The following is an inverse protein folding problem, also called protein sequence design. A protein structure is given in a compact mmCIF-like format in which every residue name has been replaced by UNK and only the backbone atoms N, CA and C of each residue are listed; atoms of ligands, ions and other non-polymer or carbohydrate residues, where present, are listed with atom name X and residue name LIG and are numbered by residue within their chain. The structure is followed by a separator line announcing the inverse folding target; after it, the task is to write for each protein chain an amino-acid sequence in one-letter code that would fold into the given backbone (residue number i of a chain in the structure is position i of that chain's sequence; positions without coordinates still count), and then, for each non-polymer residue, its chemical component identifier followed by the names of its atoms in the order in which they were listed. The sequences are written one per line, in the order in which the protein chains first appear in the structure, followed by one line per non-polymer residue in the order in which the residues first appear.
data_IF_187113222240
#
_entry.id   IF_187113222240
#
_cell.length_a   1.000
_cell.length_b   1.000
_cell.length_c   1.000
_cell.angle_alpha   90.00
_cell.angle_beta   90.00
_cell.angle_gamma   90.00
#
_symmetry.space_group_name_H-M   'P 1'
#
loop_
_entity.id
_entity.type
_entity.pdbx_description
1 polymer ?
#
# COMPACT_ATOMS: atom_id res chain seq x y z
N UNK A 1 -4.83 -21.72 15.20
CA UNK A 1 -3.70 -21.62 16.39
C UNK A 1 -2.38 -21.52 16.00
N UNK A 2 -1.58 -20.98 16.21
CA UNK A 2 -0.04 -21.37 15.48
C UNK A 2 0.41 -22.51 15.71
N UNK A 3 1.90 -22.77 14.40
CA UNK A 3 2.12 -24.23 14.50
C UNK A 3 3.71 -24.12 15.04
N UNK A 4 3.79 -23.47 15.97
CA UNK A 4 4.33 -23.16 16.50
C UNK A 4 4.38 -22.35 17.72
N UNK A 5 4.93 -22.24 19.35
CA UNK A 5 4.76 -22.57 20.33
C UNK A 5 5.03 -20.58 20.09
N UNK A 6 4.64 -19.91 20.72
CA UNK A 6 4.87 -18.48 20.56
C UNK A 6 5.63 -18.51 21.72
N UNK A 7 6.95 -17.57 21.90
CA UNK A 7 7.78 -17.03 23.04
C UNK A 7 7.08 -15.45 23.22
N UNK A 8 6.44 -15.65 24.41
CA UNK A 8 6.09 -14.14 25.31
C UNK A 8 7.69 -13.54 25.96
N UNK A 9 7.43 -12.40 26.23
CA UNK A 9 8.52 -11.44 26.67
C UNK A 9 8.76 -11.83 27.70
N UNK A 10 8.14 -12.11 28.90
CA UNK A 10 8.91 -12.73 30.03
C UNK A 10 9.58 -13.94 29.94
N UNK A 11 9.36 -14.88 28.90
CA UNK A 11 10.18 -15.82 28.55
C UNK A 11 11.04 -16.18 27.68
N UNK A 12 11.26 -14.80 27.56
CA UNK A 12 12.29 -14.28 25.94
C UNK A 12 13.71 -14.44 26.04
N UNK A 13 14.72 -14.85 25.69
CA UNK A 13 15.97 -14.77 26.17
C UNK A 13 16.92 -13.00 26.17
N UNK A 14 17.78 -12.56 26.75
CA UNK A 14 17.88 -10.88 27.07
C UNK A 14 18.25 -10.96 25.37
N UNK A 15 19.07 -11.49 24.16
CA UNK A 15 18.79 -11.33 23.27
C UNK A 15 17.52 -11.16 22.25
N UNK A 16 16.52 -11.87 22.73
CA UNK A 16 15.23 -11.97 21.87
C UNK A 16 14.75 -11.00 22.79
N UNK A 17 14.77 -10.33 23.69
CA UNK A 17 13.84 -9.18 24.32
C UNK A 17 14.72 -7.97 23.78
N UNK A 18 15.86 -7.61 23.54
CA UNK A 18 16.43 -6.79 22.72
C UNK A 18 15.84 -6.19 21.47
N UNK A 19 15.59 -7.17 20.37
CA UNK A 19 14.44 -7.30 19.54
C UNK A 19 13.24 -6.83 19.02
N UNK A 20 12.41 -7.46 20.75
CA UNK A 20 10.89 -7.17 20.99
C UNK A 20 11.25 -5.29 21.48
N UNK A 21 11.91 -5.32 22.28
CA UNK A 21 12.16 -3.73 22.96
C UNK A 21 12.39 -2.78 21.67
N UNK A 22 13.36 -3.03 20.60
CA UNK A 22 13.10 -2.24 19.27
C UNK A 22 12.08 -2.23 18.55
N UNK A 23 11.42 -3.36 18.39
CA UNK A 23 10.14 -3.56 17.68
C UNK A 23 9.06 -2.63 18.11
N UNK A 24 8.82 -2.67 20.02
CA UNK A 24 7.97 -1.83 19.99
C UNK A 24 8.21 -0.26 20.20
N UNK A 25 9.73 -0.23 20.33
CA UNK A 25 9.70 1.71 20.60
C UNK A 25 9.80 1.99 18.94
N UNK A 26 10.19 1.29 17.97
CA UNK A 26 10.47 1.65 16.69
C UNK A 26 8.41 1.21 15.80
N UNK A 27 7.56 0.74 16.31
CA UNK A 27 6.53 0.67 15.96
C UNK A 27 5.41 1.66 16.83
N UNK A 28 5.88 2.20 18.09
CA UNK A 28 5.15 3.00 18.83
C UNK A 28 4.16 1.90 19.56
N UNK A 29 4.16 0.96 20.32
CA UNK A 29 3.22 -0.03 20.70
C UNK A 29 4.03 -0.27 22.20
N UNK A 30 3.00 -0.81 22.60
CA UNK A 30 3.37 -1.33 24.17
C UNK A 30 3.46 -2.74 24.16
N UNK A 31 3.12 -3.69 23.34
CA UNK A 31 3.21 -4.75 22.96
C UNK A 31 3.83 -5.90 21.95
N UNK A 32 4.12 -6.94 22.23
CA UNK A 32 4.94 -7.51 20.85
C UNK A 32 3.87 -8.18 19.88
N UNK A 33 3.91 -7.91 18.96
CA UNK A 33 2.94 -8.46 18.30
C UNK A 33 3.35 -9.72 17.91
N UNK A 34 1.77 -11.01 18.09
CA UNK A 34 1.96 -12.08 17.42
C UNK A 34 2.98 -13.17 16.54
N UNK A 35 3.25 -12.33 15.46
CA UNK A 35 4.42 -12.65 14.18
C UNK A 35 5.72 -12.77 15.29
N UNK A 36 6.15 -11.83 15.40
CA UNK A 36 7.36 -11.57 16.41
C UNK A 36 7.75 -12.71 17.35
N UNK A 37 6.33 -12.69 18.09
CA UNK A 37 6.55 -14.23 19.08
C UNK A 37 6.77 -15.57 18.92
N UNK A 38 6.33 -15.56 17.86
CA UNK A 38 6.20 -16.86 16.49
C UNK A 38 7.65 -16.56 15.95
N UNK A 39 8.35 -16.11 15.33
CA UNK A 39 9.48 -16.10 14.87
C UNK A 39 10.84 -16.39 15.95
N UNK A 40 10.12 -15.75 16.89
CA UNK A 40 11.28 -16.01 18.29
C UNK A 40 11.47 -17.46 18.73
N UNK A 41 10.68 -18.33 18.08
CA UNK A 41 11.30 -19.59 18.22
C UNK A 41 12.03 -20.19 17.82
N UNK A 42 12.83 -19.34 16.61
CA UNK A 42 13.99 -19.05 16.29
C UNK A 42 14.84 -18.14 16.10
N UNK A 43 15.43 -17.84 17.18
CA UNK A 43 15.73 -16.14 17.14
C UNK A 43 17.20 -15.62 15.94
N UNK A 44 17.85 -16.84 15.49
CA UNK A 44 18.46 -15.74 13.92
C UNK A 44 17.28 -15.61 12.85
N UNK A 45 16.30 -16.21 13.15
CA UNK A 45 15.05 -15.51 11.88
C UNK A 45 14.35 -14.49 12.36
N UNK A 46 14.34 -15.11 13.50
CA UNK A 46 13.47 -13.00 14.51
C UNK A 46 14.42 -11.74 13.87
N UNK A 47 15.73 -12.14 14.00
CA UNK A 47 16.95 -11.05 13.92
C UNK A 47 16.97 -10.36 12.32
N UNK A 48 16.99 -11.55 11.36
CA UNK A 48 17.11 -10.92 9.86
C UNK A 48 15.81 -10.39 9.53
N UNK A 49 14.61 -11.02 10.22
CA UNK A 49 13.57 -10.69 9.18
C UNK A 49 13.27 -9.23 10.15
N UNK A 50 13.50 -8.97 11.54
CA UNK A 50 13.25 -7.42 11.59
C UNK A 50 14.43 -6.71 11.22
N UNK A 51 15.72 -6.94 11.22
CA UNK A 51 16.43 -6.03 10.11
C UNK A 51 16.03 -5.59 8.96
N UNK A 52 15.97 -6.86 7.84
CA UNK A 52 15.63 -6.50 7.04
C UNK A 52 14.02 -5.50 6.86
N UNK A 53 12.79 -5.80 7.60
CA UNK A 53 11.79 -4.95 7.83
C UNK A 53 11.63 -3.98 8.07
N UNK A 54 12.98 -3.47 9.00
CA UNK A 54 12.99 -2.32 9.89
C UNK A 54 13.77 -1.26 8.65
N UNK A 55 14.68 -2.02 8.03
CA UNK A 55 15.55 -1.45 6.73
C UNK A 55 14.33 -0.65 5.79
N UNK A 56 13.25 -1.73 5.47
CA UNK A 56 12.71 -1.40 3.77
C UNK A 56 11.56 -0.71 4.27
N UNK A 57 11.44 0.17 5.94
CA UNK A 57 10.59 0.62 6.49
C UNK A 57 10.78 1.84 6.46
N UNK A 58 12.18 1.98 6.94
CA UNK A 58 12.65 3.46 6.54
C UNK A 58 12.57 4.54 6.04
N UNK A 59 12.68 5.49 6.39
CA UNK A 59 12.32 6.90 6.04
C UNK A 59 12.99 7.39 4.79
N UNK A 60 12.77 7.47 3.17
CA UNK A 60 13.41 7.83 2.55
C UNK A 60 12.68 8.17 1.10
N UNK A 61 12.88 7.94 -0.34
CA UNK A 61 12.43 8.90 -1.10
C UNK A 61 10.36 8.10 -0.98
N UNK A 62 10.11 7.19 -0.62
CA UNK A 62 8.61 6.56 -0.41
C UNK A 62 8.58 7.29 1.03
N UNK A 63 7.31 8.11 1.49
CA UNK A 63 7.33 8.32 2.52
C UNK A 63 6.64 6.82 3.61
N UNK A 64 6.49 6.73 4.62
CA UNK A 64 5.98 6.07 5.45
C UNK A 64 4.36 5.37 5.02
N UNK A 65 3.26 6.31 4.87
CA UNK A 65 2.01 6.01 4.50
C UNK A 65 2.06 5.16 3.09
N UNK A 66 2.50 5.72 2.24
CA UNK A 66 3.07 5.14 0.67
C UNK A 66 3.99 3.61 0.83
N UNK A 67 4.48 3.54 1.54
CA UNK A 67 5.07 2.18 2.31
C UNK A 67 4.53 1.18 3.16
N UNK A 68 3.51 1.59 3.78
CA UNK A 68 2.74 0.91 4.38
C UNK A 68 1.58 0.47 3.27
N UNK A 69 1.15 1.57 2.57
CA UNK A 69 0.04 0.93 1.49
C UNK A 69 0.19 -0.09 0.29
N UNK A 70 1.93 0.18 -0.04
CA UNK A 70 2.33 -0.66 -0.91
C UNK A 70 2.17 -2.58 0.11
N UNK A 71 2.80 -2.26 1.62
CA UNK A 71 2.67 -3.41 2.21
C UNK A 71 1.92 -4.20 2.26
N UNK A 72 0.16 -3.48 2.63
CA UNK A 72 -1.06 -3.35 2.67
C UNK A 72 -1.58 -4.14 0.66
N UNK A 73 -1.31 -3.79 0.12
CA UNK A 73 -1.94 -4.35 -1.07
C UNK A 73 -1.11 -5.55 -1.57
N UNK A 74 0.21 -5.42 -1.27
CA UNK A 74 0.81 -6.85 -1.23
C UNK A 74 0.08 -7.74 -0.36
N UNK A 75 -0.08 -8.11 1.11
CA UNK A 75 -0.75 -8.47 1.96
C UNK A 75 -2.09 -9.35 1.43
N UNK A 76 -2.73 -8.15 0.55
CA UNK A 76 -4.07 -8.37 0.04
C UNK A 76 -3.80 -9.15 -0.79
N UNK A 77 -3.07 -9.18 -1.68
CA UNK A 77 -2.54 -9.63 -2.95
C UNK A 77 -2.34 -11.56 -2.54
N UNK A 78 -1.40 -11.60 -1.92
CA UNK A 78 -1.02 -12.98 -1.14
C UNK A 78 -2.16 -13.41 -0.06
N UNK A 79 -3.36 -12.79 0.04
CA UNK A 79 -3.75 -13.23 1.33
C UNK A 79 -3.64 -13.48 2.79
N UNK A 80 -2.68 -12.80 2.94
CA UNK A 80 -2.37 -12.46 4.31
C UNK A 80 -2.96 -11.68 5.71
N UNK A 81 -4.23 -12.48 6.12
CA UNK A 81 -5.59 -11.95 7.00
C UNK A 81 -4.24 -10.94 7.97
N UNK A 82 -3.47 -11.53 8.72
CA UNK A 82 -2.48 -11.18 9.83
C UNK A 82 -1.84 -9.67 9.33
N UNK A 83 -1.27 -9.82 8.03
CA UNK A 83 -0.88 -9.13 7.98
C UNK A 83 -1.31 -7.51 7.32
N UNK A 84 -2.93 -7.74 6.48
CA UNK A 84 -3.60 -6.97 5.91
C UNK A 84 -3.97 -6.11 7.03
N UNK A 85 -4.34 -6.68 7.96
CA UNK A 85 -4.85 -6.13 9.87
C UNK A 85 -3.20 -5.31 10.41
N UNK A 86 -2.42 -5.37 10.26
CA UNK A 86 -1.63 -5.18 10.93
C UNK A 86 -1.16 -3.85 9.86
N UNK A 87 -0.69 -3.76 8.57
CA UNK A 87 -0.77 -2.92 7.81
C UNK A 87 -1.42 -1.66 7.53
N UNK A 88 -2.98 -2.22 7.77
CA UNK A 88 -4.18 -1.27 7.69
C UNK A 88 -4.11 -0.68 9.21
N UNK A 89 -3.48 -1.05 9.92
CA UNK A 89 -3.92 -0.34 11.68
C UNK A 89 -2.54 1.14 11.02
N UNK A 90 -1.39 0.18 11.01
CA UNK A 90 -0.18 1.15 10.75
C UNK A 90 -0.27 2.58 9.68
N UNK A 91 -0.81 2.09 8.81
CA UNK A 91 -1.31 2.97 7.19
C UNK A 91 -2.22 4.37 8.17
N UNK A 92 -3.09 3.66 8.89
CA UNK A 92 -4.41 4.49 9.70
C UNK A 92 -3.77 5.79 10.60
N UNK A 93 -2.83 5.17 11.30
CA UNK A 93 -2.18 5.82 12.23
C UNK A 93 -1.18 7.01 11.42
N UNK A 94 -0.89 6.77 9.75
CA UNK A 94 0.00 7.96 9.21
C UNK A 94 -1.41 8.66 8.25
N UNK A 95 -2.22 8.21 8.77
CA UNK A 95 -3.88 9.07 8.09
C UNK A 95 -4.41 8.25 6.70
N UNK A 96 -4.27 7.17 6.73
CA UNK A 96 -5.21 6.33 5.75
C UNK A 96 -5.98 6.48 6.06
N UNK A 97 -7.58 7.18 5.40
CA UNK A 97 -8.81 6.91 5.73
C UNK A 97 -9.20 5.74 5.04
N UNK A 98 -11.25 5.93 4.98
CA UNK A 98 -11.60 4.75 4.18
C UNK A 98 -11.60 5.15 3.36
N UNK A 99 -11.56 6.36 2.41
CA UNK A 99 -11.74 6.56 0.92
C UNK A 99 -10.45 5.85 0.00
N UNK A 100 -9.15 5.88 0.84
CA UNK A 100 -7.98 6.06 0.26
C UNK A 100 -7.74 4.58 0.49
N UNK A 101 -8.32 3.33 1.44
CA UNK A 101 -8.47 2.31 1.40
C UNK A 101 -9.53 1.55 0.23
N UNK A 102 -10.30 2.67 0.37
CA UNK A 102 -10.90 1.84 -1.13
C UNK A 102 -10.79 1.88 -2.36
N UNK A 103 -9.72 3.09 -2.48
CA UNK A 103 -9.18 3.40 -3.84
C UNK A 103 -7.84 2.17 -3.92
N UNK A 104 -7.50 1.97 -3.13
CA UNK A 104 -6.46 1.01 -2.78
C UNK A 104 -6.78 -0.48 -3.33
N UNK A 105 -7.75 -1.05 -2.60
CA UNK A 105 -8.67 -1.99 -3.24
C UNK A 105 -8.68 -2.19 -3.94
N UNK A 106 -9.58 -1.09 -4.55
CA UNK A 106 -9.66 -1.12 -5.93
C UNK A 106 -9.02 -1.31 -6.94
N UNK A 107 -7.71 -0.50 -6.85
CA UNK A 107 -6.33 -1.07 -7.62
C UNK A 107 -5.69 -2.16 -7.34
N UNK A 108 -5.65 -2.98 -6.31
CA UNK A 108 -5.29 -4.31 -6.12
C UNK A 108 -6.55 -5.34 -6.81
N UNK A 109 -7.40 -5.30 -6.46
CA UNK A 109 -8.28 -5.97 -7.33
C UNK A 109 -8.49 -6.09 -8.81
N UNK A 110 -8.77 -4.72 -9.36
CA UNK A 110 -8.22 -4.57 -10.64
C UNK A 110 -7.03 -5.18 -11.25
N UNK A 111 -5.74 -4.86 -10.46
CA UNK A 111 -4.57 -5.18 -11.09
C UNK A 111 -4.40 -6.48 -10.81
N UNK A 112 -4.53 -7.56 -10.00
CA UNK A 112 -4.94 -8.85 -9.35
C UNK A 112 -5.51 -9.82 -11.07
N UNK A 113 -6.63 -9.23 -10.82
CA UNK A 113 -7.57 -9.76 -12.55
C UNK A 113 -6.66 -9.16 -13.48
N UNK A 114 -6.34 -8.32 -14.30
CA UNK A 114 -5.58 -8.07 -15.05
C UNK A 114 -4.45 -8.62 -15.29
N UNK A 115 -3.40 -9.12 -14.33
CA UNK A 115 -2.32 -9.98 -14.26
C UNK A 115 -2.76 -11.20 -14.65
N UNK A 116 -3.87 -11.95 -13.66
CA UNK A 116 -3.95 -13.41 -14.07
C UNK A 116 -4.43 -13.18 -15.80
N UNK A 117 -5.34 -12.31 -16.17
CA UNK A 117 -5.82 -12.13 -17.81
C UNK A 117 -4.25 -12.26 -18.60
N UNK A 118 -3.71 -11.01 -18.03
CA UNK A 118 -1.94 -11.42 -18.90
C UNK A 118 -1.06 -12.50 -19.09
N UNK A 119 -0.98 -13.30 -17.98
CA UNK A 119 -0.49 -14.20 -17.75
C UNK A 119 -0.98 -15.30 -18.55
N UNK A 120 -2.34 -15.77 -18.22
CA UNK A 120 -3.21 -16.62 -18.88
C UNK A 120 -3.44 -16.85 -19.98
N UNK A 121 -3.36 -15.48 -20.42
CA UNK A 121 -3.53 -15.40 -22.61
C UNK A 121 -1.74 -15.53 -22.99
N UNK A 122 -0.76 -15.77 -21.79
CA UNK A 122 0.49 -15.44 -22.14
C UNK A 122 0.48 -14.24 -23.22
N UNK A 123 0.72 -13.13 -22.41
CA UNK A 123 0.37 -11.72 -23.53
C UNK A 123 2.13 -11.51 -23.44
N UNK A 124 2.45 -11.41 -24.87
CA UNK A 124 4.07 -10.76 -25.16
C UNK A 124 3.70 -9.22 -24.69
N UNK A 125 5.22 -8.83 -24.31
CA UNK A 125 5.74 -7.63 -24.17
C UNK A 125 5.65 -7.24 -25.53
N UNK A 126 5.38 -5.78 -25.46
CA UNK A 126 4.94 -4.69 -26.58
C UNK A 126 6.67 -3.84 -26.62
N UNK A 127 7.34 -4.20 -27.97
CA UNK A 127 8.70 -3.71 -27.77
C UNK A 127 9.04 -2.17 -27.29
N UNK A 128 7.80 -1.36 -27.40
CA UNK A 128 7.85 0.03 -27.20
C UNK A 128 7.45 0.34 -25.15
N UNK A 129 7.10 -0.57 -25.00
CA UNK A 129 7.27 -0.60 -23.48
C UNK A 129 8.63 -1.38 -22.79
N UNK A 130 9.02 -2.45 -23.64
CA UNK A 130 10.72 -2.74 -23.07
C UNK A 130 11.34 -1.63 -23.41
N UNK A 131 11.78 -0.78 -24.84
CA UNK A 131 12.39 0.25 -24.93
C UNK A 131 11.99 1.53 -23.29
N UNK A 132 10.90 1.68 -23.07
CA UNK A 132 10.69 2.64 -22.34
C UNK A 132 10.89 2.33 -20.72
N UNK A 133 11.16 1.27 -20.34
CA UNK A 133 11.10 0.17 -19.12
C UNK A 133 12.75 0.67 -18.65
N UNK A 134 13.26 1.03 -19.99
CA UNK A 134 14.83 0.34 -19.96
C UNK A 134 15.81 1.84 -19.44
N UNK A 135 14.77 2.92 -19.12
CA UNK A 135 15.61 4.18 -18.47
C UNK A 135 14.84 5.60 -19.04
N UNK A 136 14.33 6.20 -19.20
CA UNK A 136 14.14 7.60 -19.15
C UNK A 136 14.15 8.34 -18.00
N UNK A 137 14.84 9.39 -17.38
CA UNK A 137 14.96 10.16 -16.62
C UNK A 137 13.30 10.83 -15.92
N UNK A 138 13.05 10.76 -15.08
CA UNK A 138 11.61 11.16 -14.04
C UNK A 138 11.25 12.80 -14.93
N UNK A 139 11.32 13.37 -15.96
CA UNK A 139 10.98 14.35 -16.77
C UNK A 139 9.75 14.31 -17.32
N UNK A 140 9.61 13.19 -17.83
CA UNK A 140 8.77 12.67 -18.61
C UNK A 140 7.24 12.71 -17.65
N UNK A 141 7.08 12.79 -16.20
CA UNK A 141 5.74 12.41 -15.81
C UNK A 141 5.45 13.80 -15.15
N UNK A 142 5.90 15.33 -15.29
CA UNK A 142 5.53 16.24 -15.17
C UNK A 142 4.72 16.72 -16.34
N UNK A 143 4.61 16.31 -16.98
CA UNK A 143 3.92 16.67 -18.82
C UNK A 143 2.83 15.84 -18.38
N UNK A 144 2.59 14.91 -18.46
CA UNK A 144 1.13 14.10 -17.96
C UNK A 144 0.82 14.49 -16.74
N UNK A 145 1.01 14.84 -15.48
CA UNK A 145 0.21 15.18 -14.47
C UNK A 145 -0.44 16.81 -14.93
N UNK A 146 0.62 18.02 -15.99
CA UNK A 146 0.02 19.11 -16.26
C UNK A 146 -1.32 18.52 -17.04
N UNK A 147 -1.19 18.01 -17.90
CA UNK A 147 -2.24 17.20 -19.01
C UNK A 147 -3.53 17.04 -18.34
N UNK A 148 -3.53 15.95 -17.28
CA UNK A 148 -4.62 15.42 -16.61
C UNK A 148 -5.15 16.53 -15.32
N UNK A 149 -4.46 17.70 -15.43
CA UNK A 149 -5.00 19.06 -14.13
C UNK A 149 -5.86 19.43 -15.17
N UNK A 150 -5.09 19.98 -16.68
CA UNK A 150 -6.09 20.89 -17.54
C UNK A 150 -7.17 20.20 -18.14
N UNK A 151 -7.21 18.73 -18.14
CA UNK A 151 -8.73 18.22 -18.46
C UNK A 151 -9.49 18.44 -17.29
N UNK A 152 -9.53 17.99 -16.26
CA UNK A 152 -10.27 18.05 -15.01
C UNK A 152 -10.93 19.04 -14.72
N UNK A 153 -9.99 20.34 -14.80
CA UNK A 153 -10.39 21.90 -14.84
C UNK A 153 -11.24 22.18 -16.06
N UNK A 154 -10.63 21.65 -17.53
CA UNK A 154 -12.15 21.94 -18.14
C UNK A 154 -13.62 21.36 -18.37
N UNK A 155 -13.33 19.89 -17.69
CA UNK A 155 -14.87 19.18 -17.31
C UNK A 155 -15.12 19.75 -16.13
N UNK A 156 -14.48 20.20 -14.98
CA UNK A 156 -15.84 21.27 -13.68
C UNK A 156 -16.00 22.32 -14.66
N UNK A 157 -15.59 23.00 -15.91
CA UNK A 157 -16.09 24.56 -16.29
C UNK A 157 -17.14 23.82 -17.14
N UNK A 158 -17.55 23.04 -17.78
CA UNK A 158 -18.29 22.46 -18.84
C UNK A 158 -19.72 22.32 -17.88
N UNK A 159 -19.72 21.70 -16.68
CA UNK A 159 -20.45 21.06 -16.20
C UNK A 159 -21.48 22.37 -15.12
N UNK A 160 -20.58 23.87 -15.15
CA UNK A 160 -20.90 24.65 -14.67
C UNK A 160 -21.96 25.91 -15.35
N UNK A 161 -21.70 25.27 -16.51
CA UNK A 161 -22.53 26.25 -17.58
C UNK A 161 -24.22 26.73 -16.93
N UNK A 162 -25.40 28.09 -17.00
CA UNK A 162 -26.46 27.54 -16.87
C UNK A 162 -27.27 27.04 -17.74
N UNK A 163 -27.72 26.08 -17.02
CA UNK A 163 -29.29 25.36 -18.10
C UNK A 163 -30.16 26.61 -18.31
N UNK A 164 -30.28 27.66 -19.60
CA UNK A 164 -30.99 28.11 -19.82
C UNK A 164 -32.62 27.73 -19.49
N UNK A 165 -32.59 28.72 -18.98
CA UNK A 165 -34.83 28.97 -18.06
C UNK A 165 -35.44 29.04 -19.59
N UNK A 166 -35.85 27.82 -19.80
CA UNK A 166 -36.71 27.92 -21.48
C UNK A 166 -38.45 28.63 -20.18
N UNK A 167 -38.48 29.54 -20.86
CA UNK A 167 -39.75 30.42 -20.75
C UNK A 167 -41.23 29.75 -21.32
N UNK A 168 -42.14 29.06 -20.45
CA UNK A 168 -43.05 29.05 -20.97
C UNK A 168 -43.89 29.99 -21.58
N UNK A 169 -44.34 30.01 -22.35
CA UNK A 169 -45.78 30.88 -23.29
C UNK A 169 -47.07 30.13 -22.69
N UNK A 170 -47.51 30.74 -22.11
CA UNK A 170 -49.26 30.43 -21.98
C UNK A 170 -49.55 31.07 -23.26
N UNK A 171 -50.72 30.16 -23.59
CA UNK A 171 -51.71 30.59 -24.47
C UNK A 171 -53.16 29.57 -24.31
N UNK A 172 -54.07 30.38 -23.69
CA UNK A 172 -55.58 30.63 -23.99
C UNK A 172 -56.22 28.77 -23.78
#
# INVERSE_FOLDING_TARGET
MPTVRMVEYGEASPEVRAIYDEIMAVKGIDFVPNFWKTLASHPPLLAEVWRSLHQAMQPGRLDGLTKEMIALAVSATNGCTYCIRSHTAAARKLGMDDEMLGELMAVVGTFNQTNRLADGYQVEVDDQLMAASAGQPATALASVSAALRKTRVASRKAQRSPRARGRAARHR
#
